data_IF_786320205487
#
_entry.id   IF_786320205487
#
_cell.length_a   1.000
_cell.length_b   1.000
_cell.length_c   1.000
_cell.angle_alpha   90.00
_cell.angle_beta   90.00
_cell.angle_gamma   90.00
#
_symmetry.space_group_name_H-M   'P 1'
#
loop_
_entity.id
_entity.type
_entity.pdbx_description
1 polymer ?
#
# COMPACT_ATOMS: atom_id res chain seq x y z
N UNK A 1 -14.33 14.76 -9.21
CA UNK A 1 -14.97 13.89 -8.44
C UNK A 1 -13.05 13.32 -7.62
N UNK A 2 -13.43 13.14 -6.23
CA UNK A 2 -12.23 12.95 -5.27
C UNK A 2 -11.85 11.37 -5.84
N UNK A 3 -10.64 11.36 -5.87
CA UNK A 3 -10.14 10.14 -5.77
C UNK A 3 -9.22 9.81 -4.60
N UNK A 4 -9.77 8.06 -4.00
CA UNK A 4 -9.02 7.62 -3.15
C UNK A 4 -8.38 6.32 -3.29
N UNK A 5 -7.12 6.37 -3.26
CA UNK A 5 -5.88 5.24 -3.10
C UNK A 5 -5.72 4.49 -1.81
N UNK A 6 -5.71 3.12 -1.53
CA UNK A 6 -4.88 2.79 -0.72
C UNK A 6 -3.83 2.06 -1.18
N UNK A 7 -2.69 1.96 -0.66
CA UNK A 7 -1.36 1.79 -1.10
C UNK A 7 -0.85 0.85 0.04
N UNK A 8 -0.93 -0.68 -0.36
CA UNK A 8 -0.22 -1.72 0.80
C UNK A 8 0.95 -2.50 -0.24
N UNK A 9 1.89 -3.16 0.65
CA UNK A 9 2.89 -4.15 -0.06
C UNK A 9 3.82 -4.49 1.42
N UNK A 10 4.39 -5.89 1.68
CA UNK A 10 5.73 -5.69 2.03
C UNK A 10 7.05 -4.77 2.23
N UNK A 11 7.38 -4.38 1.21
CA UNK A 11 8.15 -3.86 0.31
C UNK A 11 8.09 -2.27 1.19
N UNK A 12 8.65 -1.54 2.33
CA UNK A 12 8.16 -0.25 2.32
C UNK A 12 8.59 0.81 1.67
N UNK A 13 10.00 0.35 1.06
CA UNK A 13 10.98 1.59 0.01
C UNK A 13 10.09 1.26 -1.07
N UNK A 14 9.04 0.45 -1.62
CA UNK A 14 8.74 0.28 -3.11
C UNK A 14 7.48 0.36 -2.72
N UNK A 15 6.73 0.68 -1.74
CA UNK A 15 5.28 1.32 -1.67
C UNK A 15 5.47 3.02 -1.45
N UNK A 16 6.78 3.16 -0.42
CA UNK A 16 6.87 4.64 -0.35
C UNK A 16 7.25 5.43 -1.84
N UNK A 17 7.91 4.13 -2.34
CA UNK A 17 8.16 5.15 -4.10
C UNK A 17 7.08 5.59 -4.59
N UNK A 18 6.10 4.57 -4.99
CA UNK A 18 5.02 4.29 -5.60
C UNK A 18 3.93 5.70 -4.69
N UNK A 19 3.34 5.76 -3.25
CA UNK A 19 2.85 6.56 -3.32
C UNK A 19 3.27 7.87 -3.19
N UNK A 20 4.78 8.28 -3.23
CA UNK A 20 5.60 9.61 -3.46
C UNK A 20 5.16 9.96 -4.76
N UNK A 21 5.34 9.07 -6.16
CA UNK A 21 5.36 9.38 -7.35
C UNK A 21 3.77 9.66 -7.85
N UNK A 22 2.89 9.04 -7.04
CA UNK A 22 1.17 8.70 -7.43
C UNK A 22 0.87 10.24 -6.99
N UNK A 23 1.35 10.64 -5.32
CA UNK A 23 1.16 12.15 -4.88
C UNK A 23 1.58 12.91 -5.63
N UNK A 24 2.43 12.99 -6.10
CA UNK A 24 3.06 13.97 -6.97
C UNK A 24 2.34 14.03 -8.88
N UNK A 25 2.17 12.91 -8.65
CA UNK A 25 1.63 13.18 -9.99
C UNK A 25 -0.10 13.56 -10.03
N UNK A 26 -1.11 13.58 -9.18
CA UNK A 26 -2.15 14.30 -8.40
C UNK A 26 -2.84 15.07 -8.09
N UNK A 27 -1.06 15.60 -7.19
CA UNK A 27 -1.55 16.61 -6.10
C UNK A 27 -2.16 15.81 -4.71
N UNK A 28 -1.94 14.89 -4.28
CA UNK A 28 -2.91 14.44 -3.47
C UNK A 28 -1.88 14.40 -2.20
N UNK A 29 -2.47 14.45 -0.99
CA UNK A 29 -1.81 14.34 0.52
C UNK A 29 -1.44 12.61 1.15
N UNK A 30 -0.10 12.15 0.99
CA UNK A 30 -0.04 10.87 1.43
C UNK A 30 0.01 10.55 2.99
N UNK A 31 -0.73 10.03 3.51
CA UNK A 31 -1.50 9.48 4.99
C UNK A 31 -0.53 8.42 5.58
N UNK A 32 0.33 7.88 6.10
CA UNK A 32 0.61 7.24 7.15
C UNK A 32 -0.42 6.42 7.79
N UNK A 33 -1.18 5.26 7.10
CA UNK A 33 -2.01 4.55 8.08
C UNK A 33 -1.62 3.64 8.80
N UNK A 34 -0.61 3.08 8.99
CA UNK A 34 0.15 2.39 10.09
C UNK A 34 0.13 3.39 11.55
N UNK A 35 1.34 4.49 11.32
CA UNK A 35 1.70 5.37 12.30
C UNK A 35 0.44 5.77 13.14
N UNK A 36 -0.83 6.18 12.58
CA UNK A 36 -2.20 6.81 13.48
C UNK A 36 -2.46 5.33 14.00
N UNK A 37 -2.48 4.03 13.48
CA UNK A 37 -3.13 2.99 14.13
C UNK A 37 -1.65 2.65 15.14
N UNK A 38 -0.73 2.47 15.46
CA UNK A 38 0.41 2.12 15.95
C UNK A 38 -0.08 3.57 17.14
N UNK A 39 0.07 5.03 17.09
CA UNK A 39 -0.14 5.97 17.93
C UNK A 39 -1.82 5.79 18.96
N UNK A 40 -2.23 4.57 17.95
CA UNK A 40 -4.05 4.63 18.69
C UNK A 40 -4.92 5.45 18.53
N UNK A 41 -4.70 6.44 17.68
CA UNK A 41 -5.34 7.52 16.87
C UNK A 41 -6.37 7.33 15.90
N UNK A 42 -6.96 6.28 16.75
CA UNK A 42 -8.41 5.28 15.38
C UNK A 42 -9.00 6.40 15.04
N UNK A 43 -9.50 7.15 15.89
CA UNK A 43 -10.85 8.58 15.20
C UNK A 43 -10.07 9.20 14.26
N UNK A 44 -8.83 9.74 14.77
CA UNK A 44 -7.86 11.24 13.61
C UNK A 44 -8.10 10.44 12.30
N UNK A 45 -7.82 8.79 12.10
CA UNK A 45 -7.69 8.28 10.92
C UNK A 45 -8.78 8.20 10.23
N UNK A 46 -9.97 7.75 10.90
CA UNK A 46 -11.52 8.13 10.30
C UNK A 46 -11.90 9.16 9.65
N UNK A 47 -11.56 10.34 10.85
CA UNK A 47 -11.85 11.41 10.07
C UNK A 47 -10.97 11.56 8.77
N UNK A 48 -10.07 11.30 8.69
CA UNK A 48 -9.32 11.49 7.28
C UNK A 48 -9.85 10.96 6.28
N UNK A 49 -10.28 9.23 6.48
CA UNK A 49 -10.94 8.42 5.42
C UNK A 49 -11.88 9.01 4.70
N UNK A 50 -12.84 10.00 5.73
CA UNK A 50 -14.00 10.86 5.27
C UNK A 50 -13.52 12.06 4.24
N UNK A 51 -12.56 12.39 4.06
CA UNK A 51 -12.19 13.21 2.63
C UNK A 51 -12.48 12.96 1.32
N UNK A 52 -12.52 13.62 0.90
CA UNK A 52 -13.10 12.93 -0.65
C UNK A 52 -12.10 12.72 -1.21
N UNK A 53 -10.40 12.72 -1.03
CA UNK A 53 -9.33 12.73 -1.88
C UNK A 53 -8.31 12.51 -1.03
N UNK A 54 -7.34 11.30 -1.15
CA UNK A 54 -6.26 11.09 -0.35
C UNK A 54 -5.60 10.22 -0.94
N UNK A 55 -4.54 9.99 -0.41
CA UNK A 55 -3.66 8.66 -0.61
C UNK A 55 -3.32 8.14 0.56
N UNK A 56 -3.85 6.55 1.40
CA UNK A 56 -3.10 6.02 2.37
C UNK A 56 -2.05 4.91 2.01
N UNK A 57 -1.51 4.87 2.79
CA UNK A 57 -0.10 3.84 2.40
C UNK A 57 0.04 3.28 4.10
N UNK A 58 -0.10 2.30 3.79
CA UNK A 58 -0.08 0.87 4.30
C UNK A 58 0.46 -0.26 4.73
N UNK A 59 1.56 -1.07 5.83
CA UNK A 59 2.13 -1.87 5.38
C UNK A 59 0.94 -3.15 4.84
N UNK A 60 -0.09 -3.49 5.71
CA UNK A 60 -0.84 -4.93 5.83
C UNK A 60 -2.41 -4.27 5.33
N UNK A 61 -3.54 -5.08 5.61
CA UNK A 61 -4.63 -4.92 5.47
C UNK A 61 -5.80 -3.97 6.38
N UNK A 62 -4.81 -3.37 7.70
CA UNK A 62 -5.54 -3.25 9.05
C UNK A 62 -6.18 -1.79 8.22
N UNK A 63 -5.49 -1.16 7.65
CA UNK A 63 -6.26 0.14 6.88
C UNK A 63 -7.53 -0.16 6.01
N UNK A 64 -7.28 -1.11 5.37
CA UNK A 64 -8.04 -1.59 4.00
C UNK A 64 -9.40 -1.65 4.74
N UNK A 65 -9.64 -2.79 5.86
CA UNK A 65 -10.82 -2.96 6.57
C UNK A 65 -11.47 -1.65 7.01
N UNK A 66 -10.81 -0.63 7.05
CA UNK A 66 -11.64 0.70 7.56
C UNK A 66 -11.95 1.70 6.44
N UNK A 67 -11.38 1.64 5.47
CA UNK A 67 -11.47 2.27 4.45
C UNK A 67 -12.99 1.89 3.68
N UNK A 68 -13.52 0.20 4.08
CA UNK A 68 -14.13 0.06 3.63
C UNK A 68 -14.94 -0.30 2.13
N UNK A 69 -16.21 0.70 1.67
CA UNK A 69 -15.99 0.94 0.63
C UNK A 69 -15.77 2.25 -0.23
N UNK A 70 -15.05 2.95 0.75
CA UNK A 70 -14.47 4.21 0.58
C UNK A 70 -13.04 4.55 -0.05
N UNK A 71 -12.80 3.56 -0.70
CA UNK A 71 -11.33 3.19 -1.54
C UNK A 71 -11.83 2.91 -2.78
N UNK A 72 -11.50 3.88 -3.83
CA UNK A 72 -11.81 3.81 -5.14
C UNK A 72 -10.65 3.00 -5.77
N UNK A 73 -9.46 3.14 -5.19
CA UNK A 73 -8.37 2.08 -5.49
C UNK A 73 -7.39 1.56 -4.55
N UNK A 74 -7.13 0.42 -5.00
CA UNK A 74 -6.23 -0.51 -4.08
C UNK A 74 -5.12 -0.87 -4.80
N UNK A 75 -4.08 -0.02 -4.70
CA UNK A 75 -2.96 -0.73 -5.09
C UNK A 75 -1.64 -1.57 -4.22
N UNK A 76 -1.68 -2.79 -4.70
CA UNK A 76 -1.32 -3.69 -4.27
C UNK A 76 0.63 -4.06 -4.92
N UNK A 77 1.58 -3.61 -3.90
CA UNK A 77 2.72 -3.44 -4.34
C UNK A 77 3.35 -4.71 -3.77
N UNK A 78 3.85 -6.11 -4.93
CA UNK A 78 3.88 -7.16 -4.32
C UNK A 78 5.15 -7.65 -5.47
N UNK A 79 5.88 -7.22 -5.17
CA UNK A 79 7.31 -7.83 -5.34
C UNK A 79 7.89 -8.93 -5.40
N UNK A 80 8.72 -9.98 -5.69
CA UNK A 80 8.89 -10.94 -5.66
C UNK A 80 10.08 -11.11 -5.13
N UNK A 81 9.92 -12.37 -3.61
CA UNK A 81 10.65 -12.00 -2.32
C UNK A 81 12.37 -12.05 -2.76
N UNK A 82 12.55 -12.52 -3.96
CA UNK A 82 14.01 -12.57 -4.14
C UNK A 82 14.82 -10.75 -4.41
N UNK A 83 13.80 -10.21 -5.01
CA UNK A 83 13.75 -8.56 -5.20
C UNK A 83 13.88 -7.92 -3.76
N UNK A 84 12.97 -8.11 -2.55
CA UNK A 84 12.82 -7.73 -1.45
C UNK A 84 14.07 -8.05 -0.56
N UNK A 85 14.81 -9.27 -0.67
CA UNK A 85 15.96 -9.85 -0.15
C UNK A 85 17.00 -8.93 -0.38
N UNK A 86 16.78 -8.71 -1.82
CA UNK A 86 18.13 -7.93 -2.57
C UNK A 86 18.05 -6.27 -2.22
N UNK A 87 16.88 -5.89 -1.62
CA UNK A 87 16.64 -4.45 -1.44
C UNK A 87 17.36 -4.34 0.49
N UNK A 88 17.10 -5.32 0.81
CA UNK A 88 17.11 -5.44 2.83
C UNK A 88 18.97 -5.71 2.74
N UNK A 89 19.58 -6.37 1.71
CA UNK A 89 20.79 -6.73 1.39
C UNK A 89 21.80 -5.61 1.43
N UNK A 90 21.45 -5.16 0.32
CA UNK A 90 21.90 -3.64 -0.02
C UNK A 90 21.38 -2.61 0.52
N UNK A 91 20.72 -2.62 1.39
CA UNK A 91 20.97 -1.17 2.48
C UNK A 91 21.11 -1.54 3.78
N UNK A 92 21.98 -2.46 3.85
CA UNK A 92 22.91 -3.21 4.96
C UNK A 92 21.51 -3.60 6.20
N UNK A 93 20.23 -3.33 5.88
CA UNK A 93 19.33 -3.64 7.16
C UNK A 93 18.95 -5.03 7.43
N UNK A 94 19.75 -5.97 7.29
CA UNK A 94 19.65 -7.29 7.78
C UNK A 94 18.86 -7.81 8.99
N UNK A 95 18.92 -6.90 10.01
CA UNK A 95 17.48 -6.97 11.13
C UNK A 95 16.23 -6.85 10.39
N UNK A 96 16.15 -6.66 9.27
CA UNK A 96 14.36 -6.88 8.77
C UNK A 96 14.44 -7.77 8.12
N UNK A 97 15.17 -9.01 7.82
CA UNK A 97 14.88 -10.07 6.76
C UNK A 97 13.80 -10.82 7.19
N UNK A 98 13.35 -11.10 8.79
CA UNK A 98 13.06 -12.09 9.46
C UNK A 98 11.55 -11.34 8.99
N UNK A 99 10.85 -9.80 8.76
CA UNK A 99 9.91 -9.63 8.84
C UNK A 99 9.60 -10.38 7.13
N UNK A 100 10.43 -9.49 6.36
CA UNK A 100 10.44 -10.11 4.87
C UNK A 100 9.63 -11.78 4.75
N UNK A 101 10.72 -12.48 5.21
CA UNK A 101 10.21 -13.90 5.14
C UNK A 101 8.70 -14.25 5.78
N UNK A 102 8.60 -13.71 6.91
CA UNK A 102 7.45 -13.98 7.78
C UNK A 102 6.12 -12.94 6.98
N UNK A 103 6.28 -12.15 6.09
CA UNK A 103 5.60 -11.50 5.24
C UNK A 103 4.82 -12.41 3.88
N UNK A 104 6.39 -12.87 3.41
CA UNK A 104 6.19 -13.53 2.34
C UNK A 104 4.82 -15.22 3.04
N UNK A 105 5.41 -15.50 3.89
CA UNK A 105 4.79 -16.71 4.21
C UNK A 105 3.57 -16.33 4.63
N UNK A 106 3.28 -15.95 5.49
CA UNK A 106 2.31 -15.53 6.52
C UNK A 106 1.03 -14.05 6.46
N UNK A 107 1.55 -13.34 5.86
CA UNK A 107 0.86 -12.31 5.81
C UNK A 107 0.35 -11.74 4.40
N UNK A 108 0.90 -12.23 3.56
CA UNK A 108 0.48 -11.85 1.85
C UNK A 108 -0.48 -12.70 1.82
N UNK A 109 -0.34 -13.99 2.18
CA UNK A 109 -1.52 -15.04 1.86
C UNK A 109 -2.95 -13.74 2.47
N UNK A 110 -3.08 -13.28 3.44
CA UNK A 110 -4.12 -12.55 4.00
C UNK A 110 -4.28 -11.34 3.47
N UNK A 111 -3.68 -10.40 3.00
CA UNK A 111 -3.61 -9.63 1.77
C UNK A 111 -4.55 -9.88 0.77
N UNK A 112 -4.27 -10.86 -0.20
CA UNK A 112 -4.61 -11.67 -1.04
C UNK A 112 -6.19 -12.37 -0.53
N UNK A 113 -6.30 -12.69 0.07
CA UNK A 113 -7.88 -13.21 0.81
C UNK A 113 -8.61 -11.57 0.71
N UNK A 114 -8.18 -10.87 1.55
CA UNK A 114 -8.79 -9.84 1.91
C UNK A 114 -9.58 -9.41 0.13
N UNK A 115 -8.15 -8.73 0.06
CA UNK A 115 -8.08 -8.11 -1.61
C UNK A 115 -9.47 -8.99 -2.01
N UNK A 116 -9.04 -10.22 -2.27
CA UNK A 116 -10.43 -10.95 -3.05
C UNK A 116 -12.28 -10.58 -2.19
N UNK A 117 -11.64 -11.04 -0.75
CA UNK A 117 -13.30 -10.18 -0.11
C UNK A 117 -13.67 -8.76 -0.58
N UNK A 118 -12.54 -7.68 -1.11
CA UNK A 118 -12.80 -6.75 -1.25
C UNK A 118 -13.08 -5.84 -2.87
N UNK A 119 -12.77 -7.34 -3.19
CA UNK A 119 -12.83 -7.29 -4.77
C UNK A 119 -14.04 -6.89 -6.01
N UNK A 120 -14.77 -6.78 -5.65
CA UNK A 120 -16.68 -6.77 -6.10
C UNK A 120 -16.79 -5.73 -6.63
N UNK A 121 -16.31 -4.88 -5.91
CA UNK A 121 -16.94 -3.52 -6.75
C UNK A 121 -15.82 -2.49 -7.04
N UNK A 122 -14.65 -3.06 -6.82
CA UNK A 122 -13.20 -1.97 -6.13
C UNK A 122 -12.43 -2.18 -7.35
N UNK A 123 -11.57 -1.19 -7.86
CA UNK A 123 -10.11 -0.99 -9.06
C UNK A 123 -8.94 -2.23 -8.34
N UNK A 124 -8.53 -3.04 -8.01
CA UNK A 124 -7.81 -3.86 -7.24
C UNK A 124 -6.20 -3.47 -8.99
N UNK A 125 -5.29 -3.20 -8.46
CA UNK A 125 -4.33 -2.75 -8.90
C UNK A 125 -2.61 -3.46 -8.58
N UNK A 126 -2.34 -4.91 -9.10
CA UNK A 126 -1.05 -5.55 -8.61
C UNK A 126 -0.12 -5.21 -9.52
N UNK A 127 1.08 -4.72 -8.38
CA UNK A 127 2.45 -4.00 -9.28
C UNK A 127 3.38 -5.16 -8.97
N UNK A 128 4.27 -6.21 -9.68
CA UNK A 128 5.02 -6.91 -9.24
C UNK A 128 5.76 -6.32 -9.54
N UNK A 129 6.61 -6.06 -10.22
CA UNK A 129 7.64 -5.30 -10.91
C UNK A 129 7.95 -3.83 -11.20
N UNK A 130 9.48 -3.22 -11.73
CA UNK A 130 9.64 -2.09 -12.05
C UNK A 130 8.61 -1.82 -13.59
N UNK A 131 8.92 -2.26 -14.18
CA UNK A 131 7.72 -1.97 -15.47
C UNK A 131 6.73 -1.78 -15.05
N UNK A 132 6.11 -2.81 -14.56
CA UNK A 132 3.98 -2.39 -13.91
C UNK A 132 3.76 -0.95 -13.17
N UNK A 133 4.87 -0.58 -12.27
CA UNK A 133 4.62 0.74 -11.43
C UNK A 133 5.23 1.79 -12.50
N UNK A 134 6.12 1.58 -13.45
CA UNK A 134 5.78 2.81 -14.56
C UNK A 134 4.97 2.88 -15.46
N UNK A 135 4.21 1.74 -15.89
CA UNK A 135 3.23 1.82 -17.22
C UNK A 135 1.62 1.79 -16.04
N UNK A 136 1.55 2.28 -14.90
CA UNK A 136 0.70 2.15 -14.21
C UNK A 136 0.68 3.72 -13.89
N UNK A 137 2.00 4.17 -13.68
CA UNK A 137 2.01 5.32 -13.59
C UNK A 137 1.65 6.43 -14.40
N UNK A 138 2.02 5.92 -15.79
CA UNK A 138 1.82 6.75 -16.89
C UNK A 138 0.23 6.53 -17.36
N UNK A 139 -0.19 6.16 -16.53
CA UNK A 139 -1.60 5.71 -17.12
C UNK A 139 -2.63 6.57 -16.15
N UNK A 140 -2.12 7.00 -14.90
CA UNK A 140 -2.46 8.37 -14.22
C UNK A 140 -1.87 9.65 -14.05
N UNK A 141 -1.42 9.63 -15.44
CA UNK A 141 -0.75 10.80 -16.32
C UNK A 141 -1.89 11.52 -17.11
#
# INVERSE_FOLDING_TARGET
>A
MGERYVILGGNRVKTKLVSQKLSHLLGLEIIDGDGYIEAGKQEEILSLIKKQDWIIQTKYNRILGLCDDKADYVIFVDFPLWINVKDILLSLRLNHLKEILHYQKIRRPWVVDRLEEFGIEKKIVVLKNRRQVREFLKLCE
#
